data_IF_506205565958
#
_entry.id   IF_506205565958
#
_cell.length_a   1.000
_cell.length_b   1.000
_cell.length_c   1.000
_cell.angle_alpha   90.00
_cell.angle_beta   90.00
_cell.angle_gamma   90.00
#
_symmetry.space_group_name_H-M   'P 1'
#
loop_
_entity.id
_entity.type
_entity.pdbx_description
1 polymer ?
#
# COMPACT_ATOMS: atom_id res chain seq x y z
N UNK A 1 -7.34 -50.20 18.80
CA UNK A 1 -7.77 -50.33 20.53
C UNK A 1 -7.49 -48.58 20.55
N UNK A 2 -8.32 -47.70 19.89
CA UNK A 2 -8.15 -46.16 20.59
C UNK A 2 -7.85 -45.98 21.65
N UNK A 3 -6.99 -45.03 22.04
CA UNK A 3 -6.72 -44.75 23.74
C UNK A 3 -7.61 -43.30 24.07
N UNK A 4 -8.45 -43.59 24.85
CA UNK A 4 -9.39 -42.25 25.65
C UNK A 4 -8.81 -41.44 25.25
N UNK A 5 -8.86 -40.24 25.24
CA UNK A 5 -8.18 -38.58 24.84
C UNK A 5 -8.71 -38.54 26.53
N UNK A 6 -7.63 -37.80 27.18
CA UNK A 6 -7.27 -37.45 28.60
C UNK A 6 -8.08 -36.10 28.06
N UNK A 7 -8.96 -35.81 29.16
CA UNK A 7 -9.76 -34.94 28.92
C UNK A 7 -8.57 -33.28 29.18
N UNK A 8 -8.36 -32.29 28.43
CA UNK A 8 -7.65 -31.34 28.72
C UNK A 8 -7.90 -30.33 29.76
N UNK A 9 -7.10 -30.05 30.61
CA UNK A 9 -7.24 -29.60 32.20
C UNK A 9 -7.82 -27.91 31.56
N UNK A 10 -8.91 -27.86 32.37
CA UNK A 10 -9.59 -26.28 32.08
C UNK A 10 -8.56 -25.66 32.17
N UNK A 11 -8.86 -24.33 31.19
CA UNK A 11 -7.65 -23.38 31.22
C UNK A 11 -8.10 -22.62 32.84
N UNK A 12 -6.82 -22.14 33.48
CA UNK A 12 -6.73 -21.26 34.54
C UNK A 12 -7.45 -19.79 34.16
N UNK A 13 -8.52 -19.52 35.19
CA UNK A 13 -9.49 -17.97 34.81
C UNK A 13 -8.81 -17.01 35.96
N UNK A 14 -8.79 -15.61 35.72
CA UNK A 14 -8.24 -14.65 36.47
C UNK A 14 -8.87 -15.14 37.88
N UNK A 15 -9.99 -15.60 38.50
CA UNK A 15 -10.23 -15.98 39.61
C UNK A 15 -9.13 -16.86 40.73
N UNK A 16 -8.90 -17.89 39.48
CA UNK A 16 -7.66 -18.71 40.09
C UNK A 16 -6.10 -18.28 39.83
N UNK A 17 -6.19 -16.68 39.47
CA UNK A 17 -4.80 -16.04 40.04
C UNK A 17 -5.06 -15.25 41.08
N UNK A 18 -6.27 -14.71 41.00
CA UNK A 18 -6.43 -13.77 42.72
C UNK A 18 -7.05 -14.97 43.79
N UNK A 19 -7.20 -16.33 43.66
CA UNK A 19 -7.14 -16.99 45.24
C UNK A 19 -5.59 -17.62 44.93
N UNK A 20 -4.58 -17.66 44.17
CA UNK A 20 -3.25 -17.80 44.23
C UNK A 20 -2.29 -17.06 44.56
N UNK A 21 -2.98 -15.60 44.01
CA UNK A 21 -1.85 -14.13 44.95
C UNK A 21 -2.50 -14.03 46.51
N UNK A 22 -3.89 -14.13 46.59
CA UNK A 22 -4.27 -13.50 47.85
C UNK A 22 -4.50 -12.38 47.19
N UNK A 23 -5.26 -12.20 46.34
CA UNK A 23 -5.93 -10.48 46.21
C UNK A 23 -7.32 -10.95 45.40
N UNK A 24 -8.44 -9.90 45.31
CA UNK A 24 -9.27 -9.70 44.49
C UNK A 24 -9.15 -9.88 43.00
N UNK A 25 -10.06 -10.16 42.40
CA UNK A 25 -9.99 -10.32 40.90
C UNK A 25 -9.74 -8.66 40.12
N UNK A 26 -10.23 -8.00 40.56
CA UNK A 26 -9.71 -6.64 40.46
C UNK A 26 -8.50 -6.37 40.28
N UNK A 27 -8.10 -6.44 41.38
CA UNK A 27 -6.84 -5.88 41.36
C UNK A 27 -5.79 -7.14 40.62
N UNK A 28 -6.12 -8.14 40.13
CA UNK A 28 -5.42 -9.04 39.47
C UNK A 28 -5.25 -8.57 38.05
N UNK A 29 -7.29 -8.05 37.68
CA UNK A 29 -7.20 -7.03 36.23
C UNK A 29 -6.62 -5.68 36.07
N UNK A 30 -6.25 -5.04 37.21
CA UNK A 30 -5.77 -3.75 37.62
C UNK A 30 -4.13 -4.30 37.05
N UNK A 31 -3.67 -5.44 37.61
CA UNK A 31 -2.32 -5.51 37.54
C UNK A 31 -1.65 -5.90 36.32
N UNK A 32 -2.44 -7.48 35.44
CA UNK A 32 -2.48 -7.90 34.36
C UNK A 32 -2.56 -6.47 32.96
N UNK A 33 -3.32 -5.52 33.65
CA UNK A 33 -3.62 -4.68 32.32
C UNK A 33 -3.02 -3.57 33.06
N UNK A 34 -2.12 -3.27 33.52
CA UNK A 34 -0.96 -2.29 34.12
C UNK A 34 -1.24 -0.97 34.37
N UNK A 35 -2.37 -0.95 34.78
CA UNK A 35 -3.55 0.38 35.32
C UNK A 35 -3.64 0.07 36.49
N UNK A 36 -2.42 -0.58 37.21
CA UNK A 36 -2.24 -1.01 39.05
C UNK A 36 -1.48 0.73 39.44
N UNK A 37 -0.45 1.03 38.89
CA UNK A 37 0.17 2.09 39.42
C UNK A 37 -0.75 2.77 40.30
N UNK A 38 -0.37 3.34 41.74
CA UNK A 38 -1.11 3.99 42.58
C UNK A 38 -1.81 3.44 43.03
N UNK A 39 -2.69 2.23 42.56
CA UNK A 39 -3.81 1.19 42.96
C UNK A 39 -3.42 -0.14 43.83
N UNK A 40 -2.36 0.00 43.52
CA UNK A 40 -1.64 -1.44 44.12
C UNK A 40 -0.46 -1.54 44.14
N UNK A 41 0.39 -2.33 45.45
CA UNK A 41 1.67 -2.15 45.76
C UNK A 41 2.49 -2.51 44.52
N UNK A 42 3.83 -2.42 44.58
CA UNK A 42 4.76 -2.89 43.66
C UNK A 42 4.89 -4.59 44.00
N UNK A 43 4.82 -4.68 45.43
CA UNK A 43 5.53 -6.32 45.99
C UNK A 43 3.86 -6.94 45.03
N UNK A 44 3.04 -6.83 45.23
CA UNK A 44 1.20 -6.88 45.33
C UNK A 44 1.65 -7.20 43.64
N UNK A 45 1.66 -6.43 42.74
CA UNK A 45 1.63 -5.99 41.08
C UNK A 45 2.62 -7.70 40.88
N UNK A 46 3.77 -7.50 41.21
CA UNK A 46 4.69 -8.60 40.93
C UNK A 46 4.38 -10.16 41.49
N UNK A 47 3.96 -10.12 43.15
CA UNK A 47 3.16 -11.86 43.00
C UNK A 47 2.06 -12.26 42.24
N UNK A 48 0.86 -11.16 41.49
CA UNK A 48 0.31 -11.51 40.92
C UNK A 48 0.61 -11.77 39.26
N UNK A 49 1.41 -11.18 38.85
CA UNK A 49 2.29 -11.31 38.01
C UNK A 49 3.14 -13.30 37.16
N UNK A 50 3.90 -13.20 39.04
CA UNK A 50 4.38 -14.93 39.15
C UNK A 50 3.42 -15.49 38.88
N UNK A 51 2.39 -15.92 39.81
CA UNK A 51 0.97 -16.26 40.01
C UNK A 51 0.77 -16.51 38.54
N UNK A 52 0.28 -15.55 37.73
CA UNK A 52 -0.31 -15.76 36.10
C UNK A 52 0.24 -16.68 35.64
N UNK A 53 2.01 -16.32 35.86
CA UNK A 53 2.77 -17.13 34.58
C UNK A 53 2.97 -18.67 35.23
N UNK A 54 3.02 -19.05 36.72
CA UNK A 54 2.68 -19.73 37.06
C UNK A 54 1.77 -21.05 36.55
N UNK A 55 0.41 -20.39 36.68
CA UNK A 55 -0.69 -21.03 36.35
C UNK A 55 -0.69 -21.16 34.77
N UNK A 56 0.31 -20.45 34.10
CA UNK A 56 0.31 -20.00 32.70
C UNK A 56 -1.61 -19.84 32.33
N UNK A 57 -1.57 -18.70 33.12
CA UNK A 57 -2.66 -17.88 33.24
C UNK A 57 -2.37 -16.40 31.74
N UNK A 58 -3.43 -16.38 31.12
CA UNK A 58 -3.22 -15.56 30.04
C UNK A 58 -4.49 -14.79 30.10
N UNK A 59 -4.59 -13.40 30.60
CA UNK A 59 -5.85 -12.61 30.02
C UNK A 59 -7.12 -12.75 28.92
N UNK A 60 -8.32 -13.28 29.25
CA UNK A 60 -8.97 -13.27 28.02
C UNK A 60 -9.17 -12.21 27.46
N UNK A 61 -8.52 -11.72 26.29
CA UNK A 61 -8.82 -10.46 25.28
C UNK A 61 -10.18 -10.37 25.09
N UNK A 62 -10.82 -11.76 24.76
CA UNK A 62 -11.68 -11.93 23.94
C UNK A 62 -13.21 -11.11 24.81
N UNK A 63 -12.96 -11.92 26.32
CA UNK A 63 -14.09 -11.73 27.51
C UNK A 63 -13.86 -10.16 27.56
N UNK A 64 -12.93 -9.39 27.92
CA UNK A 64 -12.47 -8.36 28.16
C UNK A 64 -12.86 -7.38 27.09
N UNK A 65 -13.26 -7.71 25.63
CA UNK A 65 -13.75 -7.01 25.05
C UNK A 65 -14.69 -6.94 24.82
N UNK A 66 -15.41 -8.59 24.78
CA UNK A 66 -16.93 -8.52 25.13
C UNK A 66 -17.57 -7.62 26.52
N UNK A 67 -17.04 -7.46 27.49
CA UNK A 67 -17.39 -6.06 28.17
C UNK A 67 -17.57 -5.00 27.63
N UNK A 68 -16.18 -4.44 26.93
CA UNK A 68 -16.61 -3.25 26.52
C UNK A 68 -17.14 -3.04 25.41
N UNK A 69 -17.43 -3.95 25.07
CA UNK A 69 -18.30 -3.77 23.19
C UNK A 69 -17.41 -3.84 22.04
N UNK A 70 -16.27 -3.39 22.43
CA UNK A 70 -15.13 -3.43 21.32
C UNK A 70 -14.20 -4.60 21.28
N UNK A 71 -13.87 -4.71 20.26
CA UNK A 71 -12.68 -6.12 19.89
C UNK A 71 -10.92 -5.48 19.79
N UNK A 72 -11.42 -4.35 19.43
CA UNK A 72 -10.08 -3.56 19.60
C UNK A 72 -9.08 -3.90 18.42
N UNK A 73 -10.26 -4.51 17.45
CA UNK A 73 -9.05 -4.75 15.78
C UNK A 73 -9.46 -4.27 14.74
N UNK A 74 -8.76 -3.75 14.04
CA UNK A 74 -9.11 -3.24 12.57
C UNK A 74 -8.67 -3.90 11.73
N UNK A 75 -9.35 -4.36 10.51
CA UNK A 75 -8.78 -4.98 9.32
C UNK A 75 -8.44 -4.42 8.27
N UNK A 76 -7.33 -4.75 7.66
CA UNK A 76 -6.82 -3.93 6.73
C UNK A 76 -6.68 -4.66 5.59
N UNK A 77 -7.50 -4.05 4.42
CA UNK A 77 -7.39 -4.62 2.73
C UNK A 77 -6.95 -4.30 2.30
N UNK A 78 -5.74 -4.90 1.35
CA UNK A 78 -4.86 -4.51 0.17
C UNK A 78 -4.95 -5.14 -0.75
N UNK A 79 -4.47 -4.73 -1.99
CA UNK A 79 -5.26 -5.80 -3.22
C UNK A 79 -3.77 -7.35 -3.34
N UNK A 80 -2.79 -6.82 -2.52
CA UNK A 80 -1.41 -7.93 -2.47
C UNK A 80 -0.20 -7.04 -2.14
N UNK A 81 0.75 -8.21 -1.72
CA UNK A 81 1.83 -7.72 -0.79
C UNK A 81 3.03 -7.74 -1.56
N UNK A 82 3.11 -8.13 -3.13
CA UNK A 82 3.85 -7.90 -4.22
C UNK A 82 4.64 -6.65 -4.40
N UNK A 83 3.70 -5.55 -4.03
CA UNK A 83 3.92 -4.04 -4.00
C UNK A 83 4.35 -3.42 -2.41
N UNK A 84 5.78 -3.23 -2.05
CA UNK A 84 6.46 -2.32 -0.68
C UNK A 84 5.20 -1.48 0.02
N UNK A 85 4.59 -0.77 -1.12
CA UNK A 85 3.78 0.45 -0.60
C UNK A 85 2.90 0.02 0.64
N UNK A 86 1.95 -1.30 0.15
CA UNK A 86 0.97 -1.56 0.90
C UNK A 86 1.83 -2.66 2.13
N UNK A 87 2.56 -3.18 2.34
CA UNK A 87 3.95 -3.03 3.73
C UNK A 87 4.08 -1.73 4.86
N UNK A 88 4.21 -0.76 3.70
CA UNK A 88 4.25 0.34 4.23
C UNK A 88 3.32 0.97 4.59
N UNK A 89 2.03 1.00 4.22
CA UNK A 89 0.77 1.01 4.67
C UNK A 89 0.34 0.41 5.83
N UNK A 90 0.72 -0.37 5.98
CA UNK A 90 0.35 -1.12 7.17
C UNK A 90 1.21 -1.33 8.32
N UNK A 91 2.68 -0.83 8.03
CA UNK A 91 3.43 -0.50 9.38
C UNK A 91 3.33 1.04 9.96
N UNK A 92 2.52 1.96 9.01
CA UNK A 92 1.83 3.14 9.31
C UNK A 92 0.34 3.29 10.53
N UNK A 93 -0.16 2.05 9.65
CA UNK A 93 -1.60 1.80 10.42
C UNK A 93 -1.64 0.98 12.15
N UNK A 94 0.25 -0.13 12.16
CA UNK A 94 0.12 -0.90 13.10
C UNK A 94 0.52 0.04 14.20
N UNK A 95 1.42 1.10 13.54
CA UNK A 95 2.06 2.07 14.53
C UNK A 95 1.18 2.93 15.37
N UNK A 96 0.29 3.60 14.49
CA UNK A 96 -0.77 4.37 15.40
C UNK A 96 -2.29 3.47 16.12
N UNK A 97 -2.59 2.37 15.22
CA UNK A 97 -3.02 1.00 16.28
C UNK A 97 -2.55 1.04 17.14
N UNK A 98 -1.01 0.42 17.71
CA UNK A 98 -0.87 0.22 19.14
C UNK A 98 -0.39 1.33 19.61
N UNK A 99 -0.59 2.35 19.63
CA UNK A 99 -0.78 3.64 20.65
C UNK A 99 -2.68 3.67 21.03
N UNK A 100 -3.14 2.95 20.85
CA UNK A 100 -4.65 3.01 20.91
C UNK A 100 -4.68 1.52 21.44
N UNK A 101 -4.10 0.68 21.53
CA UNK A 101 -4.58 -0.38 21.87
C UNK A 101 -5.25 -1.12 21.03
N UNK A 102 -4.87 -1.23 19.62
CA UNK A 102 -5.80 -1.89 18.76
C UNK A 102 -4.60 -2.73 17.80
N UNK A 103 -5.08 -3.94 17.76
CA UNK A 103 -4.82 -4.33 16.63
C UNK A 103 -5.06 -4.38 15.14
N UNK A 104 -3.72 -4.43 14.38
CA UNK A 104 -4.61 -4.85 12.50
C UNK A 104 -4.29 -5.83 12.23
N UNK A 105 -5.78 -6.51 11.64
CA UNK A 105 -5.25 -7.81 11.21
C UNK A 105 -4.99 -7.47 9.74
N UNK A 106 -3.80 -7.84 8.67
CA UNK A 106 -3.91 -7.28 7.18
C UNK A 106 -4.49 -8.63 6.37
N UNK A 107 -5.66 -8.43 5.60
CA UNK A 107 -6.01 -9.15 4.63
C UNK A 107 -5.77 -8.53 2.66
N UNK A 108 -4.63 -9.27 2.75
CA UNK A 108 -4.19 -9.29 0.84
C UNK A 108 -5.65 -10.12 -0.11
N UNK A 109 -6.17 -9.23 -0.58
CA UNK A 109 -7.04 -9.68 -1.63
C UNK A 109 -6.39 -10.34 -2.48
N UNK A 110 -6.56 -11.69 -3.43
CA UNK A 110 -5.64 -12.19 -4.22
C UNK A 110 -6.01 -11.58 -5.57
N UNK A 111 -5.54 -10.54 -6.54
CA UNK A 111 -6.39 -10.38 -7.62
C UNK A 111 -7.17 -12.10 -8.47
N UNK A 112 -8.50 -12.08 -9.36
CA UNK A 112 -8.63 -13.23 -10.05
C UNK A 112 -8.99 -14.29 -9.52
N UNK A 113 -9.29 -14.59 -8.12
CA UNK A 113 -9.74 -15.48 -7.76
C UNK A 113 -11.65 -15.43 -7.39
N UNK A 114 -11.89 -14.84 -8.01
CA UNK A 114 -13.93 -15.00 -8.00
C UNK A 114 -14.31 -14.13 -6.82
N UNK A 115 -15.72 -14.23 -6.74
CA UNK A 115 -16.36 -14.07 -5.47
C UNK A 115 -15.81 -14.56 -4.21
N UNK A 116 -14.71 -14.41 -3.74
CA UNK A 116 -14.40 -15.00 -2.59
C UNK A 116 -15.36 -15.07 -1.61
N UNK A 117 -16.06 -16.58 -0.95
CA UNK A 117 -16.83 -16.72 0.15
C UNK A 117 -16.15 -15.64 1.31
N UNK A 118 -16.85 -15.05 1.62
CA UNK A 118 -16.44 -14.52 2.94
C UNK A 118 -15.97 -14.53 3.45
N UNK A 119 -14.28 -14.83 3.40
CA UNK A 119 -13.59 -14.93 4.30
C UNK A 119 -13.54 -14.18 5.36
N UNK A 120 -14.28 -13.38 5.86
CA UNK A 120 -14.58 -12.32 6.89
C UNK A 120 -16.03 -12.87 7.97
N UNK A 121 -16.97 -13.64 7.13
CA UNK A 121 -18.13 -14.16 8.13
C UNK A 121 -18.03 -14.53 9.52
N UNK A 122 -16.51 -15.60 9.44
CA UNK A 122 -16.58 -15.67 11.24
C UNK A 122 -15.85 -14.68 11.75
N UNK A 123 -15.10 -13.73 11.07
CA UNK A 123 -14.08 -12.84 11.77
C UNK A 123 -15.30 -11.79 12.23
N UNK A 124 -15.89 -11.52 11.28
CA UNK A 124 -16.81 -9.97 11.79
C UNK A 124 -17.11 -9.78 12.91
N UNK A 125 -17.83 -10.05 13.84
CA UNK A 125 -17.77 -10.46 15.12
C UNK A 125 -16.88 -9.97 15.90
N UNK A 126 -15.34 -10.15 14.89
CA UNK A 126 -14.08 -9.75 16.02
C UNK A 126 -13.23 -8.48 15.51
N UNK A 127 -13.81 -7.98 14.62
CA UNK A 127 -13.78 -6.37 13.99
C UNK A 127 -14.69 -5.11 14.60
N UNK A 128 -13.90 -4.07 14.46
CA UNK A 128 -14.04 -2.74 14.93
C UNK A 128 -14.39 -1.96 13.64
N UNK A 129 -13.77 -2.39 12.65
CA UNK A 129 -13.84 -1.47 11.22
C UNK A 129 -13.05 -1.96 10.64
N UNK A 130 -13.06 -1.47 9.18
CA UNK A 130 -12.19 -1.81 8.11
C UNK A 130 -11.74 -0.86 7.47
N UNK A 131 -10.24 -0.85 7.29
CA UNK A 131 -9.41 0.05 6.09
C UNK A 131 -9.01 -0.98 4.85
N UNK A 132 -9.72 0.28 3.66
CA UNK A 132 -9.49 -0.50 2.33
C UNK A 132 -8.50 0.17 1.50
N UNK A 133 -7.87 -0.21 0.64
CA UNK A 133 -7.89 0.34 -0.66
C UNK A 133 -8.39 0.08 -1.76
N UNK A 134 -8.94 1.18 -2.45
CA UNK A 134 -9.81 1.12 -3.75
C UNK A 134 -9.19 0.06 -4.84
N UNK A 135 -7.65 -0.42 -4.65
CA UNK A 135 -7.26 -1.71 -5.54
C UNK A 135 -7.35 -3.16 -5.16
N UNK A 136 -8.26 -2.99 -4.22
CA UNK A 136 -8.96 -4.33 -3.21
C UNK A 136 -10.49 -4.56 -3.02
N UNK A 137 -11.08 -3.73 -4.14
CA UNK A 137 -12.74 -3.73 -4.71
C UNK A 137 -13.25 -5.19 -4.76
N UNK A 138 -12.44 -6.26 -5.07
CA UNK A 138 -13.21 -7.46 -5.17
C UNK A 138 -13.22 -8.05 -3.86
N UNK A 139 -12.91 -7.70 -2.75
CA UNK A 139 -12.59 -7.71 -1.20
C UNK A 139 -13.94 -7.02 -0.56
N UNK A 140 -13.90 -6.14 -0.92
CA UNK A 140 -14.88 -5.08 -0.58
C UNK A 140 -16.64 -5.69 -0.79
N UNK A 141 -16.67 -6.50 -1.68
CA UNK A 141 -18.10 -6.73 -1.90
C UNK A 141 -18.14 -7.64 -1.03
N UNK A 142 -17.48 -8.20 -0.56
CA UNK A 142 -17.81 -9.52 0.36
C UNK A 142 -18.09 -8.76 1.75
N UNK A 143 -17.90 -7.46 1.91
CA UNK A 143 -17.54 -6.71 3.44
C UNK A 143 -18.56 -5.82 3.22
N UNK A 144 -19.80 -5.73 2.03
CA UNK A 144 -21.07 -5.21 1.97
C UNK A 144 -22.10 -5.58 2.68
N UNK A 145 -22.94 -4.98 3.83
CA UNK A 145 -24.10 -5.45 4.66
C UNK A 145 -23.56 -6.16 6.11
N UNK A 146 -21.75 -5.30 6.23
CA UNK A 146 -21.76 -5.23 7.47
C UNK A 146 -21.67 -4.08 8.08
N UNK A 147 -22.35 -4.22 9.28
CA UNK A 147 -22.33 -2.77 9.88
C UNK A 147 -21.34 -1.86 10.34
N UNK A 148 -20.07 -2.55 9.82
CA UNK A 148 -18.82 -1.90 10.26
C UNK A 148 -18.69 -0.46 9.51
N UNK A 149 -17.71 0.32 10.52
CA UNK A 149 -17.28 1.64 9.72
C UNK A 149 -15.96 1.04 8.76
N UNK A 150 -16.14 2.06 7.36
CA UNK A 150 -15.17 1.44 6.49
C UNK A 150 -14.44 2.91 6.06
N UNK A 151 -13.09 3.27 6.22
CA UNK A 151 -12.14 4.09 5.95
C UNK A 151 -11.65 3.40 4.23
N UNK A 152 -11.91 4.66 3.28
CA UNK A 152 -11.36 4.19 2.08
C UNK A 152 -10.23 4.56 1.87
N UNK A 153 -8.78 4.31 1.72
CA UNK A 153 -7.83 4.52 0.81
C UNK A 153 -7.55 5.13 -0.22
N UNK A 154 -7.34 5.58 -0.89
CA UNK A 154 -7.00 6.13 -2.90
C UNK A 154 -7.60 5.58 -3.37
N UNK A 155 -9.19 6.90 -3.11
CA UNK A 155 -11.16 5.74 -3.49
C UNK A 155 -11.68 7.39 -3.58
N UNK A 156 -12.48 6.78 -5.39
CA UNK A 156 -13.37 8.16 -4.88
C UNK A 156 -14.17 8.67 -3.91
N UNK A 157 -14.18 9.68 -3.40
CA UNK A 157 -14.96 10.36 -2.32
C UNK A 157 -16.46 10.07 -2.70
N UNK A 158 -16.86 10.47 -3.88
CA UNK A 158 -17.82 10.06 -4.07
C UNK A 158 -19.04 8.71 -5.36
N UNK A 159 -17.80 7.84 -4.93
CA UNK A 159 -18.10 6.72 -5.30
C UNK A 159 -18.26 5.43 -4.43
N UNK A 160 -17.74 5.25 -3.12
CA UNK A 160 -18.01 4.69 -2.00
C UNK A 160 -18.87 5.11 -1.02
N UNK A 161 -20.12 4.54 -0.69
CA UNK A 161 -20.37 4.70 1.19
C UNK A 161 -19.58 4.45 1.91
N UNK A 162 -18.39 4.96 2.19
CA UNK A 162 -17.50 5.08 3.41
C UNK A 162 -17.62 6.19 4.49
N UNK A 163 -17.07 5.54 5.57
CA UNK A 163 -17.30 6.75 6.75
C UNK A 163 -16.17 7.89 6.51
N UNK A 164 -15.05 7.27 5.81
CA UNK A 164 -14.06 8.22 5.97
C UNK A 164 -13.22 8.16 4.59
N UNK A 165 -12.77 8.76 4.09
CA UNK A 165 -11.92 8.71 2.86
C UNK A 165 -10.18 9.54 3.36
N UNK A 166 -9.37 8.30 2.97
CA UNK A 166 -7.93 9.27 3.06
C UNK A 166 -6.91 9.17 1.73
N UNK A 167 -7.18 10.11 0.87
CA UNK A 167 -6.32 10.37 -0.37
C UNK A 167 -4.93 10.72 -0.54
N UNK A 168 -4.40 10.32 -1.56
CA UNK A 168 -3.27 11.00 -1.73
C UNK A 168 -3.47 12.14 -3.24
N UNK A 169 -2.70 13.45 -3.14
CA UNK A 169 -2.54 14.02 -4.46
C UNK A 169 -1.95 13.58 -5.35
N UNK A 170 -2.67 12.32 -6.41
CA UNK A 170 -2.10 11.44 -7.26
C UNK A 170 -2.35 12.49 -8.39
N UNK A 171 -3.33 13.71 -9.10
CA UNK A 171 -2.97 14.65 -9.86
C UNK A 171 -2.29 15.41 -9.88
N UNK A 172 -1.73 15.81 -8.82
CA UNK A 172 -0.95 16.83 -8.83
C UNK A 172 0.63 16.17 -9.20
N UNK A 173 1.13 14.98 -8.31
CA UNK A 173 2.21 14.37 -8.48
C UNK A 173 2.21 13.71 -9.81
N UNK A 174 0.81 13.32 -10.76
CA UNK A 174 1.16 12.70 -12.06
C UNK A 174 1.64 13.97 -13.01
N UNK A 175 0.90 15.17 -12.26
CA UNK A 175 0.85 16.81 -13.49
C UNK A 175 2.61 17.40 -12.65
N UNK A 176 3.33 17.36 -11.61
CA UNK A 176 4.62 17.30 -11.49
C UNK A 176 5.69 16.47 -12.35
N UNK A 177 5.21 15.29 -12.70
CA UNK A 177 6.20 14.44 -13.38
C UNK A 177 6.26 14.77 -14.94
N UNK A 178 5.23 14.96 -15.55
CA UNK A 178 4.86 15.33 -16.84
C UNK A 178 5.37 16.73 -17.56
N UNK A 179 4.82 17.36 -16.13
CA UNK A 179 5.71 18.81 -16.77
C UNK A 179 7.25 18.69 -16.81
N UNK A 180 7.77 17.99 -15.62
CA UNK A 180 9.20 18.12 -15.58
C UNK A 180 9.57 17.22 -16.72
N UNK A 181 8.98 16.74 -17.80
CA UNK A 181 9.47 16.10 -19.04
C UNK A 181 9.08 17.09 -20.22
N UNK A 182 8.18 17.79 -20.02
CA UNK A 182 7.76 18.75 -20.77
C UNK A 182 8.77 19.96 -20.76
N UNK A 183 8.99 20.24 -19.50
CA UNK A 183 9.98 21.45 -19.46
C UNK A 183 11.56 20.72 -19.97
N UNK A 184 11.91 19.73 -20.00
CA UNK A 184 13.01 19.21 -20.24
C UNK A 184 12.43 19.27 -22.25
N UNK A 185 11.55 19.43 -22.71
CA UNK A 185 11.53 19.55 -24.24
C UNK A 185 10.99 18.25 -24.64
N UNK A 186 10.40 17.07 -24.17
CA UNK A 186 9.82 15.99 -25.20
C UNK A 186 8.30 17.27 -25.51
N UNK A 187 7.59 15.97 -26.40
CA UNK A 187 6.59 16.56 -27.05
C UNK A 187 6.04 15.43 -27.28
N UNK A 188 6.56 13.70 -27.42
CA UNK A 188 5.84 12.41 -28.05
C UNK A 188 6.01 11.68 -26.76
N UNK A 189 5.37 10.89 -25.79
CA UNK A 189 5.24 10.81 -25.25
C UNK A 189 4.13 8.91 -25.65
N UNK A 190 4.86 8.09 -24.35
CA UNK A 190 3.96 6.73 -24.33
C UNK A 190 3.77 7.42 -22.46
N UNK A 191 2.00 7.16 -22.32
CA UNK A 191 1.66 6.51 -21.36
C UNK A 191 1.32 4.83 -21.23
N UNK A 192 2.23 4.47 -20.71
CA UNK A 192 2.20 3.06 -19.68
C UNK A 192 1.47 2.79 -18.80
N UNK A 193 -0.12 2.68 -18.87
CA UNK A 193 -0.96 2.32 -17.58
C UNK A 193 -0.86 1.17 -17.84
N UNK A 194 -1.70 1.28 -16.00
CA UNK A 194 -2.11 0.08 -15.25
C UNK A 194 -3.21 -0.54 -16.26
N UNK A 195 -3.26 -1.61 -16.43
CA UNK A 195 -4.54 -2.38 -16.00
C UNK A 195 -5.22 -2.71 -15.45
N UNK A 196 -5.22 -1.98 -14.26
CA UNK A 196 -6.43 -2.22 -13.23
C UNK A 196 -6.99 -0.79 -13.38
N UNK A 197 -8.47 -1.29 -13.49
CA UNK A 197 -9.34 -0.73 -13.62
C UNK A 197 -10.01 -0.03 -12.15
N UNK A 198 -9.30 1.25 -11.71
CA UNK A 198 -9.34 2.09 -10.43
C UNK A 198 -9.24 2.92 -10.47
N UNK A 199 -10.07 4.00 -9.86
CA UNK A 199 -10.57 5.46 -9.76
C UNK A 199 -8.95 6.13 -9.21
N UNK A 200 -7.73 5.61 -9.04
CA UNK A 200 -6.33 5.52 -8.55
C UNK A 200 -5.51 5.99 -10.51
N UNK A 201 -6.09 5.21 -11.05
CA UNK A 201 -5.04 4.71 -12.41
C UNK A 201 -5.94 5.73 -13.41
N UNK A 202 -7.66 5.58 -13.55
CA UNK A 202 -8.09 6.30 -13.70
C UNK A 202 -7.92 8.17 -13.71
N UNK A 203 -7.31 8.64 -12.48
CA UNK A 203 -6.78 9.99 -11.75
C UNK A 203 -5.64 10.37 -12.87
N UNK A 204 -4.36 9.49 -12.40
CA UNK A 204 -3.15 8.99 -13.18
C UNK A 204 -3.37 9.16 -14.73
N UNK A 205 -4.23 8.74 -15.00
CA UNK A 205 -4.33 8.93 -16.78
C UNK A 205 -4.99 10.30 -16.91
N UNK A 206 -5.69 10.81 -16.25
CA UNK A 206 -6.37 12.24 -16.26
C UNK A 206 -5.78 13.27 -16.84
N UNK A 207 -4.56 13.22 -15.44
CA UNK A 207 -3.64 13.92 -15.15
C UNK A 207 -2.50 14.19 -16.58
N UNK A 208 -1.85 13.28 -16.87
CA UNK A 208 -1.05 12.94 -18.24
C UNK A 208 -1.66 13.31 -19.49
N UNK A 209 -2.77 12.97 -19.80
CA UNK A 209 -3.90 13.63 -20.92
C UNK A 209 -3.51 15.42 -20.74
N UNK A 210 -4.30 15.80 -19.82
CA UNK A 210 -4.37 17.11 -19.77
C UNK A 210 -3.13 17.95 -19.40
N UNK A 211 -2.06 17.55 -18.92
CA UNK A 211 -0.37 18.33 -19.26
C UNK A 211 -0.32 18.67 -20.18
N UNK A 212 -0.46 16.99 -21.08
CA UNK A 212 0.47 16.88 -22.15
C UNK A 212 -0.55 17.53 -23.52
N UNK A 213 -2.07 17.79 -22.99
CA UNK A 213 -2.94 18.05 -23.91
C UNK A 213 -2.85 19.56 -23.83
N UNK A 214 -2.29 20.49 -22.73
CA UNK A 214 -1.89 21.99 -22.64
C UNK A 214 -0.57 22.36 -23.62
N UNK A 215 0.00 21.79 -23.92
CA UNK A 215 1.47 21.90 -24.86
C UNK A 215 0.97 22.13 -26.40
N UNK A 216 0.66 22.72 -27.08
CA UNK A 216 1.09 22.74 -28.22
C UNK A 216 2.09 21.83 -28.74
N UNK A 217 1.74 20.83 -29.97
CA UNK A 217 2.17 20.18 -30.14
C UNK A 217 2.47 18.79 -29.98
N UNK A 218 2.13 18.76 -28.54
CA UNK A 218 2.86 17.23 -27.45
C UNK A 218 1.65 16.31 -27.67
N UNK A 219 2.01 15.15 -27.77
CA UNK A 219 0.97 13.68 -28.14
C UNK A 219 1.34 12.68 -27.12
N UNK A 220 0.77 12.21 -26.37
CA UNK A 220 0.38 11.17 -25.84
C UNK A 220 -0.45 9.59 -26.06
N UNK A 221 0.46 8.52 -26.39
CA UNK A 221 -0.17 7.43 -26.46
C UNK A 221 -0.10 6.80 -25.41
N UNK A 222 -1.48 6.18 -25.21
CA UNK A 222 -1.72 5.04 -23.65
C UNK A 222 -1.31 3.65 -24.61
N UNK A 223 -0.94 2.88 -23.15
CA UNK A 223 -1.05 1.76 -23.50
C UNK A 223 -1.11 0.95 -22.11
N UNK A 224 -2.03 0.01 -22.28
CA UNK A 224 -2.14 -0.89 -20.81
C UNK A 224 -1.25 -2.28 -20.36
N UNK A 225 -0.54 -2.70 -19.34
CA UNK A 225 0.08 -3.62 -18.87
C UNK A 225 -0.63 -3.68 -17.61
N UNK A 226 -0.75 -5.12 -17.05
CA UNK A 226 -1.19 -5.74 -15.54
C UNK A 226 0.65 -5.11 -14.88
N UNK A 227 0.15 -4.70 -13.55
CA UNK A 227 1.33 -4.40 -12.42
C UNK A 227 2.50 -5.82 -12.43
N UNK A 228 2.99 -5.71 -13.83
CA UNK A 228 4.06 -6.94 -13.92
C UNK A 228 5.30 -6.20 -14.48
N UNK A 229 6.77 -6.61 -14.28
CA UNK A 229 7.87 -6.13 -15.25
C UNK A 229 7.69 -6.79 -16.78
N UNK A 230 7.47 -7.64 -16.59
CA UNK A 230 7.51 -8.78 -18.55
C UNK A 230 6.40 -8.13 -18.94
N UNK A 231 4.95 -8.15 -18.18
CA UNK A 231 3.93 -7.21 -19.36
C UNK A 231 4.22 -5.80 -19.44
N UNK A 232 4.90 -4.90 -18.37
CA UNK A 232 5.41 -3.48 -18.66
C UNK A 232 6.24 -3.50 -20.16
N UNK A 233 7.34 -4.64 -20.02
CA UNK A 233 8.22 -4.39 -20.69
C UNK A 233 8.06 -5.26 -22.16
N UNK A 234 6.66 -6.06 -22.41
CA UNK A 234 6.30 -6.19 -23.40
C UNK A 234 5.75 -5.17 -24.46
N UNK A 235 4.46 -4.40 -23.17
CA UNK A 235 3.51 -3.36 -23.83
C UNK A 235 4.35 -2.12 -24.60
N UNK A 236 5.68 -1.93 -23.66
CA UNK A 236 6.15 -0.91 -23.87
C UNK A 236 7.24 -1.23 -25.15
N UNK A 237 7.80 -2.17 -25.43
CA UNK A 237 8.10 -3.21 -26.48
C UNK A 237 7.49 -2.45 -28.15
N UNK A 238 6.27 -3.08 -27.93
CA UNK A 238 4.62 -2.73 -28.67
C UNK A 238 4.78 -1.20 -28.95
N UNK A 239 5.05 -0.12 -27.97
CA UNK A 239 4.24 1.27 -27.92
C UNK A 239 5.88 1.51 -28.36
N UNK A 240 6.87 1.31 -28.34
CA UNK A 240 8.06 1.92 -28.95
C UNK A 240 8.62 1.35 -30.37
N UNK A 241 8.19 0.36 -30.75
CA UNK A 241 8.38 -0.15 -31.76
C UNK A 241 7.23 0.29 -32.91
N UNK A 242 7.57 1.33 -33.41
CA UNK A 242 6.51 2.60 -34.15
C UNK A 242 7.53 2.58 -35.59
N UNK A 243 6.73 2.90 -36.62
CA UNK A 243 7.41 3.38 -37.87
C UNK A 243 6.80 4.83 -37.89
N UNK A 244 7.96 5.48 -37.54
CA UNK A 244 7.73 7.33 -38.05
C UNK A 244 8.52 7.56 -37.03
N UNK A 245 7.79 8.91 -36.49
CA UNK A 245 8.17 9.29 -35.34
C UNK A 245 8.10 8.59 -33.69
N UNK A 246 9.38 8.12 -33.37
CA UNK A 246 9.19 7.84 -32.26
C UNK A 246 9.22 8.40 -30.90
N UNK A 247 8.52 8.30 -29.40
CA UNK A 247 8.37 8.31 -28.33
C UNK A 247 9.89 8.85 -27.73
N UNK A 248 9.75 10.19 -26.93
CA UNK A 248 11.09 10.15 -26.57
C UNK A 248 11.44 10.25 -25.12
N UNK A 249 9.77 9.91 -24.51
CA UNK A 249 9.35 9.91 -22.93
C UNK A 249 8.38 8.65 -22.73
N UNK A 250 8.57 7.95 -21.71
CA UNK A 250 7.49 7.14 -21.44
C UNK A 250 7.28 7.38 -19.77
N UNK A 251 5.61 7.88 -19.60
CA UNK A 251 5.30 8.18 -18.32
C UNK A 251 4.91 6.94 -18.06
N UNK A 252 5.13 6.10 -16.76
CA UNK A 252 4.78 4.76 -16.10
C UNK A 252 3.48 5.14 -15.33
N UNK A 253 2.57 4.26 -14.79
CA UNK A 253 1.72 4.66 -13.66
C UNK A 253 2.16 3.92 -12.10
N UNK A 254 3.74 3.28 -12.33
CA UNK A 254 4.30 2.52 -11.42
C UNK A 254 5.74 2.49 -11.58
N UNK A 255 6.82 2.18 -10.62
CA UNK A 255 7.95 2.02 -10.68
C UNK A 255 8.45 0.29 -11.34
N UNK A 256 7.14 -1.00 -11.53
CA UNK A 256 7.64 -2.02 -11.75
C UNK A 256 6.85 -1.88 -13.05
N UNK A 257 5.96 -1.14 -13.84
CA UNK A 257 5.88 -0.85 -15.02
C UNK A 257 7.31 -0.13 -15.60
N UNK A 258 7.75 0.91 -15.05
CA UNK A 258 8.87 1.32 -15.36
C UNK A 258 10.38 0.32 -15.75
N UNK A 259 10.45 -0.17 -14.83
CA UNK A 259 11.51 -0.73 -15.23
C UNK A 259 10.98 -2.36 -16.30
N UNK A 260 10.35 -2.57 -16.45
CA UNK A 260 10.00 -3.19 -17.72
C UNK A 260 9.86 -2.25 -18.68
N UNK A 261 9.55 -1.00 -19.05
CA UNK A 261 10.09 -0.11 -19.94
C UNK A 261 11.34 0.30 -19.87
N UNK A 262 12.12 0.18 -19.16
CA UNK A 262 13.64 0.21 -18.96
C UNK A 262 14.04 -1.07 -19.36
N UNK A 263 13.66 -2.31 -19.64
CA UNK A 263 13.95 -3.02 -19.94
C UNK A 263 13.80 -3.12 -21.87
N UNK A 264 12.46 -2.95 -21.53
CA UNK A 264 11.90 -2.45 -23.18
C UNK A 264 13.20 -1.66 -24.05
N UNK A 265 13.25 -0.61 -23.42
CA UNK A 265 14.60 0.41 -23.89
C UNK A 265 15.80 -0.39 -24.50
N UNK A 266 16.04 -1.02 -23.19
CA UNK A 266 17.37 -2.10 -23.59
C UNK A 266 17.35 -3.06 -24.43
N UNK A 267 16.11 -4.06 -24.99
CA UNK A 267 15.92 -3.96 -25.65
C UNK A 267 16.21 -3.56 -27.18
N UNK A 268 15.43 -3.29 -27.64
CA UNK A 268 15.44 -2.15 -28.71
C UNK A 268 16.91 -1.74 -28.88
N UNK A 269 17.71 -1.52 -28.36
CA UNK A 269 19.49 -0.85 -28.25
C UNK A 269 19.10 0.78 -27.82
N UNK A 270 17.76 1.48 -27.11
CA UNK A 270 17.52 2.52 -27.12
C UNK A 270 18.38 2.79 -25.49
N UNK A 271 18.97 4.16 -25.06
CA UNK A 271 19.79 4.37 -23.98
C UNK A 271 18.83 5.24 -23.13
N UNK A 272 18.60 4.70 -21.64
CA UNK A 272 17.74 5.48 -20.73
C UNK A 272 18.97 6.39 -20.14
N UNK A 273 18.89 7.71 -20.08
CA UNK A 273 17.78 8.63 -20.62
C UNK A 273 18.16 8.92 -22.09
N UNK A 274 19.23 9.11 -22.32
CA UNK A 274 19.68 9.76 -23.81
C UNK A 274 19.03 9.74 -24.94
N UNK A 275 18.25 8.37 -25.01
CA UNK A 275 17.44 7.67 -26.47
C UNK A 275 16.04 8.20 -26.29
N UNK A 276 15.55 7.86 -24.76
CA UNK A 276 14.40 7.52 -23.92
C UNK A 276 14.50 8.06 -22.39
N UNK A 277 13.52 9.13 -21.95
CA UNK A 277 13.50 9.33 -20.85
C UNK A 277 12.48 8.54 -20.42
N UNK A 278 12.50 7.89 -19.24
CA UNK A 278 11.89 6.92 -18.15
C UNK A 278 11.04 7.51 -17.14
N UNK A 279 9.89 7.52 -16.22
CA UNK A 279 9.53 8.37 -15.47
C UNK A 279 8.74 6.96 -14.27
N UNK A 280 8.69 6.70 -13.59
CA UNK A 280 7.96 5.88 -12.46
C UNK A 280 7.24 6.50 -11.40
N UNK A 281 6.45 6.21 -10.71
CA UNK A 281 5.53 6.28 -10.06
C UNK A 281 5.99 5.33 -8.02
N UNK A 282 5.48 5.85 -7.23
CA UNK A 282 5.56 5.37 -6.08
C UNK A 282 6.68 5.64 -5.28
N UNK A 283 7.66 5.83 -6.08
CA UNK A 283 9.16 5.68 -5.25
C UNK A 283 9.54 4.34 -4.44
N UNK A 284 9.21 3.62 -4.92
CA UNK A 284 9.61 1.74 -4.53
C UNK A 284 10.84 1.26 -4.59
N UNK A 285 11.45 0.80 -4.04
CA UNK A 285 13.04 0.16 -3.59
C UNK A 285 13.43 -0.18 -5.15
N UNK A 286 12.67 -0.69 -6.05
CA UNK A 286 12.81 -0.90 -7.77
C UNK A 286 13.18 0.40 -7.95
N UNK A 287 12.96 1.45 -7.81
CA UNK A 287 13.23 2.46 -8.08
C UNK A 287 14.98 3.33 -8.44
N UNK A 288 15.51 2.92 -7.28
CA UNK A 288 16.81 2.84 -7.48
C UNK A 288 17.80 1.62 -7.72
N UNK A 289 16.99 0.48 -7.64
CA UNK A 289 17.71 -0.90 -7.48
C UNK A 289 17.86 -1.02 -9.73
N UNK A 290 17.23 -0.25 -10.34
CA UNK A 290 17.60 -0.32 -11.91
C UNK A 290 18.49 0.36 -11.73
N UNK A 291 19.03 0.57 -13.24
CA UNK A 291 20.67 1.43 -13.82
C UNK A 291 19.64 2.25 -15.23
N UNK A 292 19.59 3.62 -15.16
CA UNK A 292 19.75 4.44 -14.51
C UNK A 292 18.73 4.58 -13.08
N UNK A 293 19.08 5.18 -12.25
CA UNK A 293 17.76 5.50 -10.96
C UNK A 293 16.54 6.32 -11.72
N UNK A 294 15.34 5.49 -10.94
CA UNK A 294 14.37 6.42 -11.72
C UNK A 294 14.15 7.59 -11.01
N UNK A 295 13.74 8.66 -12.00
CA UNK A 295 12.51 9.66 -11.80
C UNK A 295 11.44 9.08 -11.42
N UNK A 296 10.69 9.25 -10.23
CA UNK A 296 9.69 8.72 -9.84
C UNK A 296 8.74 10.04 -8.87
N UNK A 297 7.40 9.88 -8.50
CA UNK A 297 6.82 10.38 -7.58
C UNK A 297 6.62 9.56 -6.08
N UNK A 298 7.46 9.84 -5.23
CA UNK A 298 6.85 9.74 -3.96
C UNK A 298 6.31 10.14 -3.31
N UNK A 299 5.61 8.31 -3.06
CA UNK A 299 3.81 8.32 -2.06
C UNK A 299 4.27 8.01 -0.68
N UNK A 300 4.06 9.29 0.61
CA UNK A 300 4.21 8.89 2.09
C UNK A 300 3.03 7.65 2.05
N UNK A 301 3.57 6.22 2.13
CA UNK A 301 2.79 5.39 2.27
C UNK A 301 2.62 4.97 3.72
N UNK A 302 3.72 5.50 4.74
CA UNK A 302 3.40 5.21 6.49
C UNK A 302 2.51 6.23 6.47
N UNK A 303 2.24 7.59 6.18
CA UNK A 303 1.39 8.38 6.81
C UNK A 303 0.13 8.16 6.07
N UNK A 304 -0.36 7.10 4.88
CA UNK A 304 -1.59 6.74 4.50
C UNK A 304 -1.96 5.85 5.64
N UNK A 305 -1.36 4.92 5.77
CA UNK A 305 -1.40 3.91 6.95
C UNK A 305 -1.72 4.88 8.30
N UNK A 306 -1.40 5.65 8.71
CA UNK A 306 -1.52 6.55 10.01
C UNK A 306 -2.88 7.47 9.71
N UNK A 307 -2.66 7.80 9.07
CA UNK A 307 -4.28 8.79 8.50
C UNK A 307 -5.32 7.61 8.55
N UNK A 308 -5.11 6.44 7.61
CA UNK A 308 -6.29 5.56 7.47
C UNK A 308 -6.26 5.39 8.58
N UNK A 309 -6.02 4.45 9.79
CA UNK A 309 -6.34 4.49 11.37
C UNK A 309 -6.39 5.07 12.22
N UNK A 310 -5.96 6.20 12.13
CA UNK A 310 -6.62 7.61 13.34
C UNK A 310 -7.86 7.90 12.50
N UNK A 311 -8.18 8.20 11.28
CA UNK A 311 -9.55 8.24 10.72
C UNK A 311 -10.82 7.06 11.13
N UNK A 312 -10.17 5.56 11.23
CA UNK A 312 -10.94 4.67 11.57
C UNK A 312 -11.14 4.84 13.24
N UNK A 313 -10.28 5.43 14.12
CA UNK A 313 -10.40 5.91 15.55
C UNK A 313 -11.45 6.53 15.66
N UNK A 314 -11.22 7.96 14.73
CA UNK A 314 -12.09 9.00 14.81
C UNK A 314 -13.40 8.21 14.82
N UNK A 315 -13.85 7.87 13.50
CA UNK A 315 -15.33 7.09 13.31
C UNK A 315 -15.67 6.73 14.43
N UNK A 316 -14.74 5.59 15.48
CA UNK A 316 -15.44 4.88 16.16
C UNK A 316 -15.52 5.64 17.61
N UNK A 317 -14.93 6.83 17.13
CA UNK A 317 -15.02 7.54 18.72
C UNK A 317 -16.15 8.63 18.32
N UNK A 318 -17.16 8.32 17.21
CA UNK A 318 -17.89 9.30 16.85
C UNK A 318 -17.47 11.05 16.47
N UNK A 319 -16.07 10.94 15.78
CA UNK A 319 -15.61 12.31 15.64
C UNK A 319 -15.56 12.46 14.11
N UNK A 320 -15.37 13.21 13.77
CA UNK A 320 -14.93 13.73 12.26
C UNK A 320 -13.75 13.17 11.79
N UNK A 321 -13.47 12.13 10.77
CA UNK A 321 -12.07 12.44 10.14
C UNK A 321 -11.71 13.30 9.38
N UNK A 322 -10.28 13.79 9.15
CA UNK A 322 -9.52 14.30 8.65
C UNK A 322 -9.59 13.77 7.13
N UNK A 323 -10.03 14.79 5.63
CA UNK A 323 -10.44 15.16 4.80
C UNK A 323 -9.42 15.38 3.62
N UNK A 324 -7.98 16.19 4.07
CA UNK A 324 -7.47 16.86 3.52
C UNK A 324 -6.46 15.04 3.01
N UNK A 325 -6.04 15.49 1.54
CA UNK A 325 -5.18 14.63 0.76
C UNK A 325 -3.79 14.79 0.96
N UNK A 326 -3.15 14.22 1.23
CA UNK A 326 -1.52 13.68 1.48
C UNK A 326 -0.98 14.11 0.23
N UNK A 327 0.21 15.26 0.35
CA UNK A 327 0.85 15.69 -0.69
C UNK A 327 1.69 14.75 -1.30
N UNK A 328 2.01 14.81 -2.06
CA UNK A 328 3.16 13.72 -3.26
C UNK A 328 4.45 14.66 -3.60
N UNK A 329 5.61 13.79 -4.33
CA UNK A 329 6.56 14.11 -4.27
C UNK A 329 7.14 13.81 -5.54
N UNK A 330 7.47 15.10 -6.45
CA UNK A 330 8.47 14.13 -7.80
C UNK A 330 9.80 14.31 -6.98
N UNK A 331 10.36 13.15 -7.40
CA UNK A 331 12.13 12.75 -7.19
C UNK A 331 12.53 12.79 -7.94
N UNK A 332 13.86 13.65 -8.71
CA UNK A 332 14.17 13.77 -9.75
C UNK A 332 15.83 13.05 -9.64
N UNK A 333 16.06 12.24 -10.67
CA UNK A 333 16.84 10.86 -10.94
C UNK A 333 17.80 10.54 -11.88
N UNK A 334 18.22 9.56 -12.23
CA UNK A 334 19.29 9.65 -13.83
C UNK A 334 18.27 9.50 -14.83
N UNK A 335 16.99 8.87 -14.95
CA UNK A 335 16.48 7.93 -15.80
C UNK A 335 15.54 9.43 -16.77
N UNK A 336 15.88 10.69 -16.95
CA UNK A 336 15.57 11.69 -17.60
C UNK A 336 16.45 12.61 -17.92
N UNK A 337 16.35 12.77 -19.36
CA UNK A 337 17.30 13.87 -19.81
C UNK A 337 16.21 14.83 -21.15
N UNK A 338 17.00 16.25 -21.35
CA UNK A 338 16.57 16.50 -22.73
C UNK A 338 16.29 15.54 -23.96
N UNK A 339 15.06 15.80 -24.75
CA UNK A 339 15.12 14.51 -25.95
C UNK A 339 16.17 14.49 -27.41
N UNK A 340 16.49 13.57 -27.46
CA UNK A 340 17.43 13.51 -28.76
C UNK A 340 17.08 14.74 -29.67
N UNK A 341 17.88 15.31 -30.65
CA UNK A 341 17.59 16.28 -31.58
C UNK A 341 16.74 15.38 -32.26
N UNK A 342 16.19 16.13 -33.22
CA UNK A 342 15.30 15.98 -34.50
C UNK A 342 16.49 14.76 -35.39
N UNK A 343 16.36 13.40 -36.02
CA UNK A 343 16.77 12.63 -36.93
C UNK A 343 17.81 12.01 -36.44
N UNK A 344 18.01 12.08 -34.89
CA UNK A 344 18.61 10.52 -33.93
C UNK A 344 18.22 9.60 -33.91
N UNK A 345 17.72 8.62 -35.05
CA UNK A 345 17.05 7.25 -35.28
C UNK A 345 18.63 6.48 -34.61
N UNK A 346 18.08 6.11 -33.05
CA UNK A 346 19.27 5.38 -32.42
C UNK A 346 19.93 4.54 -33.24
N UNK A 347 20.93 4.96 -34.39
CA UNK A 347 21.63 3.29 -34.57
C UNK A 347 22.96 2.69 -33.92
N UNK A 348 22.89 2.02 -33.80
CA UNK A 348 23.48 1.10 -32.99
C UNK A 348 25.39 1.60 -32.99
N UNK A 349 25.71 2.67 -32.49
CA UNK A 349 27.46 2.54 -32.36
C UNK A 349 27.79 1.74 -32.56
N UNK A 350 28.41 0.79 -33.52
CA UNK A 350 29.39 -0.18 -33.31
C UNK A 350 30.26 0.31 -32.85
N UNK A 351 30.52 -1.51 -31.57
CA UNK A 351 31.39 -1.40 -30.54
C UNK A 351 32.84 -0.61 -31.03
N UNK A 352 33.51 -0.12 -30.29
CA UNK A 352 35.21 0.32 -30.98
C UNK A 352 35.72 -1.27 -30.63
N UNK A 353 36.32 -1.66 -31.89
CA UNK A 353 37.40 -2.85 -32.10
C UNK A 353 37.83 -3.33 -30.86
N UNK A 354 37.85 -4.97 -31.41
CA UNK A 354 38.12 -6.19 -31.42
C UNK A 354 39.79 -6.70 -30.64
N UNK A 355 40.09 -6.58 -29.59
CA UNK A 355 41.15 -6.86 -28.68
C UNK A 355 41.53 -8.22 -30.05
N UNK A 356 42.48 -8.24 -30.74
CA UNK A 356 43.41 -8.81 -31.10
C UNK A 356 44.30 -9.33 -30.47
N UNK A 357 43.72 -10.92 -30.03
CA UNK A 357 44.43 -11.95 -29.76
C UNK A 357 46.01 -12.20 -30.30
N UNK A 358 47.30 -11.96 -29.73
CA UNK A 358 48.64 -11.99 -30.26
C UNK A 358 48.64 -13.17 -29.49
#
# INVERSE_FOLDING_TARGET
MTDPQQPVPPRPTSRDVARAAGVSQAAVSLVLGEKWPGRVSEATAQRVRDRAAELGYRPNLAARNLRLGRTRTALLVVPALTNEFFARVYTGAAAVAAEHDFGVVLYPSPDGTGPARDPFASARAALDGVIASSMASDALGALHGADLPLVMLDSDPAGTDAAAHVNLDIADGMRQLTEHLLGLGHRRFVHLASAVDTWTFAVRAQAVREAVGAVPGATVRTVRAPLDVRAGREAAEQALAVTGERPTAVVCDDDILAAGACKAARRLGLRVPDDLSVTGFDDLALATAVEPELTTVQLPAEQVGERGMAALLAVLDGRPAETDSLPVRLVVRGSTAPPPPPGHDGCPRAEPGGIRHV
#
